data_IF_859510316547
#
_entry.id   IF_859510316547
#
_cell.length_a   1.000
_cell.length_b   1.000
_cell.length_c   1.000
_cell.angle_alpha   90.00
_cell.angle_beta   90.00
_cell.angle_gamma   90.00
#
_symmetry.space_group_name_H-M   'P 1'
#
loop_
_entity.id
_entity.type
_entity.pdbx_description
1 polymer ?
#
# COMPACT_ATOMS: atom_id res chain seq x y z
N UNK A 1 -7.91 11.59 -8.89
CA UNK A 1 -8.44 11.71 -8.19
C UNK A 1 -8.08 10.58 -6.98
N UNK A 2 -8.23 11.17 -5.84
CA UNK A 2 -7.85 10.21 -4.23
C UNK A 2 -8.88 10.26 -3.30
N UNK A 3 -9.85 9.29 -3.35
CA UNK A 3 -11.06 9.11 -2.62
C UNK A 3 -9.93 8.82 -0.81
N UNK A 4 -10.43 10.08 0.31
CA UNK A 4 -9.46 9.84 1.37
C UNK A 4 -11.04 9.45 2.41
N UNK A 5 -11.11 8.22 2.93
CA UNK A 5 -12.53 8.08 3.76
C UNK A 5 -12.00 7.55 5.53
N UNK A 6 -12.67 8.58 6.23
CA UNK A 6 -12.78 8.57 7.77
C UNK A 6 -13.53 6.79 7.87
N UNK A 7 -13.16 5.79 9.02
CA UNK A 7 -13.58 5.05 8.85
C UNK A 7 -13.77 4.68 10.29
N UNK A 8 -14.96 4.88 10.78
CA UNK A 8 -15.71 4.82 12.15
C UNK A 8 -16.07 3.02 12.78
N UNK A 9 -15.55 2.75 13.41
CA UNK A 9 -16.49 1.01 13.85
C UNK A 9 -18.17 1.27 14.42
N UNK A 10 -18.77 0.67 13.94
CA UNK A 10 -20.14 0.49 14.04
C UNK A 10 -20.68 1.64 13.36
N UNK A 11 -20.51 2.56 12.43
CA UNK A 11 -20.55 3.53 11.55
C UNK A 11 -20.60 3.22 10.30
N UNK A 12 -19.46 3.20 9.71
CA UNK A 12 -19.63 2.78 8.30
C UNK A 12 -18.13 2.01 7.66
N UNK A 13 -17.42 0.98 8.91
CA UNK A 13 -16.56 0.46 8.84
C UNK A 13 -17.14 -0.76 7.50
N UNK A 14 -18.84 -0.82 7.55
CA UNK A 14 -19.18 -2.01 6.88
C UNK A 14 -19.67 -1.02 5.11
N UNK A 15 -18.93 -0.33 4.87
CA UNK A 15 -19.07 0.62 3.70
C UNK A 15 -17.77 0.15 2.45
N UNK A 16 -16.68 0.11 3.30
CA UNK A 16 -14.88 -0.33 2.99
C UNK A 16 -15.13 -1.25 1.84
N UNK A 17 -15.80 -2.02 1.36
CA UNK A 17 -16.01 -2.96 0.20
C UNK A 17 -16.77 -2.07 -0.83
N UNK A 18 -17.92 -0.96 -0.48
CA UNK A 18 -18.71 -0.30 -1.54
C UNK A 18 -17.95 0.67 -2.08
N UNK A 19 -16.89 1.35 -1.18
CA UNK A 19 -15.48 2.34 -1.69
C UNK A 19 -14.43 1.87 -2.60
N UNK A 20 -13.94 0.54 -1.80
CA UNK A 20 -13.13 -0.32 -3.16
C UNK A 20 -13.80 -0.29 -4.01
N UNK A 21 -15.36 -1.36 -4.18
CA UNK A 21 -15.41 -1.40 -5.71
C UNK A 21 -15.88 0.24 -6.48
N UNK A 22 -16.16 0.76 -5.87
CA UNK A 22 -16.68 1.92 -6.79
C UNK A 22 -14.97 2.73 -6.95
N UNK A 23 -13.93 2.46 -6.50
CA UNK A 23 -12.68 2.86 -7.37
C UNK A 23 -12.05 1.42 -8.37
N UNK A 24 -12.83 0.27 -8.50
CA UNK A 24 -12.44 -0.92 -8.87
C UNK A 24 -13.49 -0.40 -10.53
N UNK A 25 -14.23 0.19 -10.43
CA UNK A 25 -15.47 0.57 -11.61
C UNK A 25 -14.77 1.91 -12.53
N UNK A 26 -14.36 2.04 -11.84
CA UNK A 26 -13.41 3.52 -12.04
C UNK A 26 -11.83 3.79 -12.07
N UNK A 27 -11.64 2.55 -12.50
CA UNK A 27 -9.74 2.47 -12.23
C UNK A 27 -8.82 3.62 -13.44
N UNK A 28 -9.18 4.41 -14.63
CA UNK A 28 -8.49 5.61 -15.44
C UNK A 28 -8.80 6.92 -14.15
N UNK A 29 -9.87 6.92 -13.45
CA UNK A 29 -9.66 8.11 -12.06
C UNK A 29 -9.51 7.71 -11.34
N UNK A 30 -9.42 6.75 -10.43
CA UNK A 30 -8.76 6.62 -9.10
C UNK A 30 -8.03 5.47 -9.38
N UNK A 31 -6.98 5.99 -8.98
CA UNK A 31 -5.77 4.73 -8.60
C UNK A 31 -5.13 4.62 -6.55
N UNK A 32 -5.71 5.29 -6.19
CA UNK A 32 -5.45 5.35 -4.96
C UNK A 32 -6.21 6.32 -4.04
N UNK A 33 -6.62 4.46 -3.45
CA UNK A 33 -7.54 5.06 -1.98
C UNK A 33 -7.09 5.02 -0.37
N UNK A 34 -7.45 6.00 0.14
CA UNK A 34 -7.30 6.46 1.30
C UNK A 34 -8.20 6.19 2.40
N UNK A 35 -7.93 5.09 3.68
CA UNK A 35 -8.67 5.23 4.50
C UNK A 35 -8.29 5.64 5.91
N UNK A 36 -8.33 6.05 6.22
CA UNK A 36 -8.01 6.93 8.00
C UNK A 36 -8.98 6.21 9.22
N UNK A 37 -8.58 5.37 9.95
CA UNK A 37 -9.17 5.12 11.04
C UNK A 37 -9.38 6.29 11.79
N UNK A 38 -10.14 6.12 12.06
CA UNK A 38 -10.93 7.39 13.47
C UNK A 38 -9.37 7.42 14.67
N UNK A 39 -9.22 8.08 14.55
CA UNK A 39 -8.63 8.94 15.86
C UNK A 39 -8.91 10.13 16.68
N UNK A 40 -9.91 9.08 18.08
CA UNK A 40 -10.31 10.03 18.99
C UNK A 40 -9.18 11.21 19.66
N UNK A 41 -8.93 12.03 19.43
CA UNK A 41 -8.33 13.37 20.11
C UNK A 41 -8.65 14.31 19.88
N UNK A 42 -8.25 15.33 20.23
CA UNK A 42 -8.39 16.84 20.36
C UNK A 42 -9.77 17.34 20.97
N UNK A 43 -10.51 17.57 19.92
CA UNK A 43 -11.83 18.52 19.99
C UNK A 43 -13.38 17.32 20.70
N UNK A 44 -12.72 16.10 20.58
CA UNK A 44 -14.01 15.40 20.79
C UNK A 44 -14.37 15.48 22.64
N UNK A 45 -14.74 16.87 22.85
CA UNK A 45 -14.87 16.81 24.52
C UNK A 45 -15.84 15.77 25.32
N UNK A 46 -17.13 15.38 24.23
CA UNK A 46 -17.75 14.57 24.77
C UNK A 46 -17.91 13.12 24.68
N UNK A 47 -17.03 12.68 24.66
CA UNK A 47 -16.52 10.68 24.24
C UNK A 47 -15.87 10.58 25.78
N UNK A 48 -16.80 9.15 25.65
CA UNK A 48 -16.21 8.65 26.51
C UNK A 48 -15.69 7.49 26.60
N UNK A 49 -15.32 6.98 27.54
CA UNK A 49 -14.52 5.54 27.41
C UNK A 49 -15.08 4.35 26.46
N UNK A 50 -16.14 4.36 26.67
CA UNK A 50 -16.83 3.33 26.10
C UNK A 50 -17.21 3.79 24.84
N UNK A 51 -17.37 4.43 24.18
CA UNK A 51 -17.67 4.96 22.93
C UNK A 51 -16.46 4.72 22.22
N UNK A 52 -14.94 5.81 23.26
CA UNK A 52 -13.69 5.40 22.66
C UNK A 52 -13.62 3.77 22.03
N UNK A 53 -13.43 3.01 22.57
CA UNK A 53 -13.67 1.87 22.58
C UNK A 53 -14.33 0.91 22.18
N UNK A 54 -15.58 1.55 21.58
CA UNK A 54 -16.46 0.93 20.87
C UNK A 54 -16.62 0.83 19.34
N UNK A 55 -16.47 3.01 18.99
CA UNK A 55 -16.04 2.95 17.56
C UNK A 55 -14.61 2.90 17.26
N UNK A 56 -13.57 2.48 18.55
CA UNK A 56 -12.25 2.30 17.76
C UNK A 56 -12.07 1.43 16.42
N UNK A 57 -11.23 1.95 15.71
CA UNK A 57 -11.19 1.00 14.44
C UNK A 57 -9.26 1.15 13.90
N UNK A 58 -8.95 0.33 13.07
CA UNK A 58 -7.59 0.54 13.65
C UNK A 58 -7.23 -0.62 12.13
N UNK A 59 -6.10 -0.35 11.49
CA UNK A 59 -5.13 -1.11 10.40
C UNK A 59 -5.95 -2.59 10.14
N UNK A 60 -5.30 -3.11 11.46
CA UNK A 60 -5.60 -4.56 11.39
C UNK A 60 -7.21 -4.84 10.89
N UNK A 61 -8.03 -4.03 11.60
CA UNK A 61 -9.66 -4.10 11.36
C UNK A 61 -9.86 -3.79 9.88
N UNK A 62 -9.09 -2.81 9.39
CA UNK A 62 -9.14 -2.82 7.83
C UNK A 62 -8.81 -3.40 6.77
N UNK A 63 -7.71 -3.98 6.63
CA UNK A 63 -7.11 -4.60 6.07
C UNK A 63 -7.83 -6.50 6.23
N UNK A 64 -8.87 -6.72 7.55
CA UNK A 64 -9.95 -7.65 7.84
C UNK A 64 -11.08 -7.10 6.83
N UNK A 65 -11.45 -6.34 6.75
CA UNK A 65 -12.68 -5.59 6.48
C UNK A 65 -12.49 -5.53 5.08
N UNK A 66 -11.38 -5.06 4.46
CA UNK A 66 -11.15 -4.95 2.76
C UNK A 66 -11.17 -6.96 2.44
N UNK A 67 -10.74 -7.46 3.23
CA UNK A 67 -10.53 -9.38 2.88
C UNK A 67 -11.73 -9.81 3.14
N UNK A 68 -12.95 -9.71 3.77
CA UNK A 68 -13.94 -9.96 4.41
C UNK A 68 -15.23 -9.53 3.36
N UNK A 69 -15.03 -8.49 2.48
CA UNK A 69 -16.09 -7.50 1.92
C UNK A 69 -15.67 -7.32 0.59
N UNK A 70 -14.35 -7.93 0.09
CA UNK A 70 -14.35 -7.77 -1.02
C UNK A 70 -13.66 -8.75 -1.39
N UNK A 71 -13.20 -9.82 -0.70
CA UNK A 71 -12.11 -10.94 -0.80
C UNK A 71 -10.57 -10.68 -1.54
N UNK A 72 -10.33 -9.20 -1.63
CA UNK A 72 -9.24 -9.00 -2.26
C UNK A 72 -8.42 -9.02 -0.38
N UNK A 73 -7.17 -9.43 -0.89
CA UNK A 73 -6.20 -9.39 -0.45
C UNK A 73 -5.65 -10.45 0.90
N UNK A 74 -5.05 -10.79 1.61
CA UNK A 74 -4.46 -11.42 2.96
C UNK A 74 -3.92 -10.42 3.96
N UNK A 75 -4.54 -10.52 4.64
CA UNK A 75 -4.72 -9.50 6.09
C UNK A 75 -3.07 -9.50 6.57
N UNK A 76 -2.27 -10.52 6.62
CA UNK A 76 -1.17 -10.61 7.20
C UNK A 76 0.07 -10.94 5.96
N UNK A 77 -0.77 -11.28 4.33
CA UNK A 77 0.87 -11.18 3.33
C UNK A 77 0.57 -10.08 2.80
N UNK A 78 -0.33 -9.24 2.31
CA UNK A 78 -0.16 -8.62 1.35
C UNK A 78 -0.06 -6.72 1.56
N UNK A 79 -0.62 -6.71 2.90
CA UNK A 79 -0.09 -5.34 3.25
C UNK A 79 0.76 -5.03 4.02
N UNK A 80 1.52 -3.92 3.42
CA UNK A 80 2.99 -3.25 3.67
C UNK A 80 2.90 -2.08 4.65
N UNK A 81 3.89 -1.87 5.81
CA UNK A 81 4.19 -0.13 6.42
C UNK A 81 4.46 0.20 4.92
N UNK A 82 4.12 1.48 5.30
CA UNK A 82 4.72 2.89 4.34
C UNK A 82 6.10 2.90 3.63
N UNK A 83 6.63 2.87 4.86
CA UNK A 83 7.91 2.84 5.44
C UNK A 83 8.74 1.44 4.23
N UNK A 84 8.12 0.66 4.18
CA UNK A 84 8.74 -0.20 2.98
C UNK A 84 8.86 0.23 1.66
N UNK A 85 8.08 1.74 0.71
CA UNK A 85 8.65 1.92 0.29
C UNK A 85 9.98 2.91 -0.33
N UNK A 86 10.10 2.89 1.03
CA UNK A 86 11.57 3.75 1.37
C UNK A 86 12.34 3.38 -0.04
N UNK A 87 12.80 2.02 0.63
CA UNK A 87 14.09 1.00 -0.36
C UNK A 87 13.59 1.88 -2.33
N UNK A 88 12.54 1.79 -2.52
CA UNK A 88 12.08 2.04 -3.98
C UNK A 88 12.27 3.51 -3.97
N UNK A 89 12.03 4.28 -3.17
CA UNK A 89 12.01 5.69 -3.44
C UNK A 89 13.95 6.02 -3.33
N UNK A 90 14.39 5.52 -2.38
CA UNK A 90 15.79 5.72 -2.71
C UNK A 90 16.44 5.34 -3.55
N UNK A 91 16.03 4.15 -4.66
CA UNK A 91 16.54 3.48 -5.94
C UNK A 91 16.06 4.64 -6.77
N UNK A 92 15.10 5.19 -6.69
CA UNK A 92 14.71 6.34 -7.97
C UNK A 92 15.33 7.65 -7.53
N UNK A 93 15.85 8.42 -6.42
CA UNK A 93 16.84 8.86 -6.22
C UNK A 93 18.09 8.94 -6.97
N UNK A 94 18.50 7.51 -6.40
CA UNK A 94 19.63 7.46 -7.49
C UNK A 94 19.72 7.50 -8.99
N UNK A 95 18.73 7.19 -9.29
CA UNK A 95 18.45 7.01 -10.84
C UNK A 95 18.34 8.56 -11.65
N UNK A 96 17.44 9.74 -10.93
CA UNK A 96 17.22 10.53 -11.28
C UNK A 96 18.18 11.65 -10.65
N UNK A 97 19.06 11.08 -9.56
CA UNK A 97 20.42 12.32 -9.12
C UNK A 97 20.03 13.26 -8.27
N UNK A 98 20.81 13.83 -7.66
CA UNK A 98 20.77 14.40 -6.39
C UNK A 98 19.98 15.91 -6.38
N UNK A 99 19.79 16.36 -7.37
CA UNK A 99 18.84 17.28 -7.69
C UNK A 99 17.19 17.13 -7.62
N UNK A 100 16.58 15.94 -7.41
CA UNK A 100 15.50 15.19 -7.27
C UNK A 100 15.57 14.25 -6.07
N UNK A 101 14.87 15.05 -5.21
CA UNK A 101 14.50 14.31 -4.38
C UNK A 101 13.21 13.58 -4.51
N UNK A 102 12.56 12.55 -4.83
CA UNK A 102 11.73 11.43 -5.46
C UNK A 102 11.19 10.92 -3.99
N UNK A 103 12.01 10.20 -3.24
CA UNK A 103 12.16 9.92 -2.16
C UNK A 103 11.71 9.98 -0.95
N UNK A 104 10.52 11.23 -0.57
CA UNK A 104 10.25 11.69 0.49
C UNK A 104 9.67 10.85 1.50
N UNK A 105 9.03 9.80 0.86
CA UNK A 105 8.54 8.92 2.07
C UNK A 105 10.01 8.03 2.65
N UNK A 106 11.13 8.97 2.66
CA UNK A 106 11.59 8.86 3.83
C UNK A 106 11.42 9.56 5.10
N UNK A 107 10.09 9.76 5.04
CA UNK A 107 9.37 9.37 6.31
C UNK A 107 9.62 9.20 7.24
N UNK A 108 10.21 8.96 8.73
CA UNK A 108 10.60 8.71 9.88
C UNK A 108 9.40 7.57 10.49
N UNK A 109 8.53 7.39 9.48
CA UNK A 109 7.17 6.62 9.96
C UNK A 109 7.27 6.14 10.61
N UNK A 110 6.84 5.53 11.59
CA UNK A 110 6.65 4.06 12.36
C UNK A 110 5.93 3.10 11.30
N UNK A 111 6.03 2.12 11.62
CA UNK A 111 5.94 1.18 11.04
C UNK A 111 3.81 0.99 11.22
N UNK A 112 3.55 1.59 12.33
CA UNK A 112 1.83 1.59 12.50
C UNK A 112 1.52 2.64 12.09
N UNK A 113 2.17 3.42 11.55
CA UNK A 113 1.42 5.19 10.82
C UNK A 113 0.12 5.16 9.65
N UNK A 114 1.19 3.45 9.22
CA UNK A 114 -0.12 3.14 7.84
C UNK A 114 0.82 2.15 7.22
N UNK A 115 -0.20 1.21 6.17
CA UNK A 115 -0.38 0.17 5.79
C UNK A 115 -0.91 0.35 4.85
N UNK A 116 -0.32 -0.07 3.16
CA UNK A 116 -1.07 0.14 2.29
C UNK A 116 -0.21 -1.45 1.71
N UNK A 117 -1.79 -1.97 0.26
CA UNK A 117 -1.64 -2.67 -0.45
C UNK A 117 -1.68 -2.28 -1.78
N UNK A 118 -0.84 -3.15 -3.01
CA UNK A 118 -0.99 -2.83 -3.71
C UNK A 118 -1.49 -3.44 -4.48
N UNK A 119 -2.48 -3.56 -5.77
CA UNK A 119 -3.31 -4.34 -6.82
C UNK A 119 -3.43 -3.88 -8.17
N UNK A 120 -3.37 -5.14 -8.87
CA UNK A 120 -3.43 -4.76 -10.34
C UNK A 120 -4.55 -5.50 -10.41
N UNK A 121 -5.15 -4.31 -11.76
CA UNK A 121 -6.62 -4.88 -12.06
C UNK A 121 -6.48 -5.55 -13.29
N UNK A 122 -6.70 -6.82 -13.77
CA UNK A 122 -7.18 -7.46 -14.78
C UNK A 122 -8.25 -7.09 -15.87
N UNK A 123 -7.12 -7.07 -17.29
CA UNK A 123 -8.03 -6.11 -18.13
C UNK A 123 -9.21 -6.47 -18.69
N UNK A 124 -9.08 -7.81 -18.94
CA UNK A 124 -10.24 -9.23 -18.82
C UNK A 124 -11.42 -9.61 -17.97
N UNK A 125 -11.14 -10.01 -16.96
CA UNK A 125 -11.62 -10.41 -15.68
C UNK A 125 -12.45 -9.06 -14.97
N UNK A 126 -11.90 -7.33 -14.77
CA UNK A 126 -11.64 -6.50 -13.91
C UNK A 126 -11.22 -7.24 -12.67
N UNK A 127 -10.65 -8.68 -12.05
CA UNK A 127 -10.18 -8.73 -10.76
C UNK A 127 -9.73 -8.24 -10.57
N UNK A 128 -9.19 -7.49 -9.20
CA UNK A 128 -8.31 -6.71 -8.25
C UNK A 128 -7.55 -8.28 -7.94
N UNK A 129 -6.09 -8.31 -8.57
CA UNK A 129 -5.13 -9.19 -8.17
C UNK A 129 -3.73 -8.09 -7.11
N UNK A 130 -3.76 -9.11 -6.03
CA UNK A 130 -2.64 -8.28 -4.55
C UNK A 130 -1.06 -8.42 -5.80
N UNK A 131 0.01 -7.03 -5.79
CA UNK A 131 1.06 -7.69 -5.88
C UNK A 131 1.74 -8.81 -6.05
N UNK A 132 2.04 -9.06 -4.58
CA UNK A 132 1.85 -10.12 -3.73
C UNK A 132 1.80 -11.86 -3.92
N UNK A 133 0.33 -11.76 -5.07
CA UNK A 133 0.15 -12.80 -6.09
C UNK A 133 1.32 -13.30 -6.80
N UNK A 134 1.97 -12.52 -7.55
CA UNK A 134 2.86 -12.63 -8.88
C UNK A 134 4.39 -12.20 -8.43
N UNK A 135 4.33 -11.36 -7.59
CA UNK A 135 5.77 -10.65 -7.46
C UNK A 135 6.34 -11.00 -5.56
N UNK A 136 7.28 -11.44 -5.50
CA UNK A 136 8.17 -12.12 -4.20
C UNK A 136 8.34 -10.22 -3.27
N UNK A 137 7.60 -9.86 -2.77
CA UNK A 137 8.11 -7.84 -2.53
C UNK A 137 9.17 -7.73 -2.00
N UNK A 138 9.12 -8.88 -0.38
CA UNK A 138 10.04 -8.62 0.64
C UNK A 138 11.34 -8.95 0.05
N UNK A 139 11.40 -10.03 -0.74
CA UNK A 139 12.70 -10.35 -1.25
C UNK A 139 13.37 -9.59 -2.78
N UNK A 140 12.09 -8.42 -3.40
CA UNK A 140 12.57 -7.85 -3.84
C UNK A 140 12.94 -6.39 -3.29
N UNK A 141 12.65 -5.99 -2.72
CA UNK A 141 12.47 -4.77 -1.74
C UNK A 141 14.35 -5.68 -1.33
N UNK A 142 14.82 -6.58 -0.41
CA UNK A 142 16.32 -6.93 0.03
C UNK A 142 17.06 -6.59 -1.59
N UNK A 143 16.34 -6.76 -2.22
CA UNK A 143 17.14 -6.99 -3.89
C UNK A 143 17.58 -5.47 -3.96
N UNK A 144 16.62 -4.84 -4.03
CA UNK A 144 16.52 -3.56 -4.59
C UNK A 144 17.59 -2.49 -3.38
N UNK A 145 17.41 -3.14 -1.80
CA UNK A 145 18.39 -2.20 -1.14
C UNK A 145 19.87 -2.58 -1.36
N UNK A 146 20.53 -3.85 -1.82
CA UNK A 146 21.27 -4.14 -2.01
C UNK A 146 22.06 -3.20 -3.20
N UNK A 147 20.97 -3.36 -4.27
CA UNK A 147 21.72 -2.48 -5.30
C UNK A 147 21.29 -1.04 -5.34
N UNK A 148 20.84 -0.02 -4.19
CA UNK A 148 20.67 0.87 -3.25
C UNK A 148 22.36 1.19 -2.51
N UNK A 149 22.81 0.32 -2.22
CA UNK A 149 24.26 0.54 -1.06
C UNK A 149 25.37 0.41 -2.10
N UNK A 150 25.13 -0.54 -3.34
CA UNK A 150 26.37 -0.60 -4.77
C UNK A 150 26.08 0.46 -4.78
N UNK A 151 25.44 1.25 -5.16
CA UNK A 151 25.52 2.84 -5.63
C UNK A 151 26.60 2.92 -6.91
N UNK A 152 26.23 2.31 -7.71
CA UNK A 152 26.91 2.10 -8.85
C UNK A 152 26.77 2.88 -10.42
N UNK A 153 25.78 4.11 -10.01
CA UNK A 153 25.54 5.04 -10.95
C UNK A 153 24.46 4.58 -11.96
N UNK A 154 23.53 5.54 -12.72
CA UNK A 154 22.48 5.33 -12.98
C UNK A 154 22.39 4.08 -13.45
N UNK A 155 22.53 4.14 -14.85
CA UNK A 155 22.34 2.90 -16.02
C UNK A 155 22.52 1.10 -14.97
N UNK A 156 23.44 1.09 -14.20
CA UNK A 156 24.13 -0.03 -13.37
C UNK A 156 22.58 -0.19 -11.95
N UNK A 157 22.19 1.49 -11.92
CA UNK A 157 21.16 0.96 -10.98
C UNK A 157 20.06 0.36 -11.57
N UNK A 158 19.73 0.84 -12.84
CA UNK A 158 18.22 0.60 -13.67
C UNK A 158 19.23 -0.67 -14.01
N UNK A 159 19.58 -1.35 -14.27
CA UNK A 159 19.87 -2.58 -14.98
C UNK A 159 20.32 -4.16 -13.48
N UNK A 160 20.24 -3.65 -12.14
CA UNK A 160 20.14 -3.89 -10.88
C UNK A 160 18.80 -4.27 -10.94
N UNK A 161 17.92 -3.25 -10.87
CA UNK A 161 16.17 -2.64 -10.61
C UNK A 161 15.54 -4.19 -11.30
N UNK A 162 16.20 -4.10 -12.75
CA UNK A 162 15.55 -4.82 -13.64
C UNK A 162 15.67 -6.35 -13.28
N UNK A 163 16.80 -7.07 -13.13
CA UNK A 163 16.92 -8.30 -12.74
C UNK A 163 16.83 -8.63 -11.23
N UNK A 164 16.88 -7.75 -10.06
CA UNK A 164 15.87 -7.73 -9.38
C UNK A 164 14.28 -8.28 -9.60
N UNK A 165 13.77 -7.42 -10.51
CA UNK A 165 12.44 -7.75 -10.64
C UNK A 165 11.78 -8.90 -11.63
N UNK A 166 13.19 -8.97 -12.60
CA UNK A 166 13.09 -10.66 -13.41
C UNK A 166 12.81 -11.79 -12.14
N UNK A 167 14.22 -11.62 -11.17
CA UNK A 167 14.20 -13.05 -10.21
C UNK A 167 12.99 -13.10 -9.54
N UNK A 168 12.19 -11.38 -9.04
CA UNK A 168 10.85 -11.64 -7.77
C UNK A 168 9.69 -12.07 -8.84
N UNK A 169 9.58 -11.93 -10.23
CA UNK A 169 8.37 -11.94 -11.09
C UNK A 169 7.91 -13.49 -11.36
N UNK A 170 6.75 -13.77 -11.21
CA UNK A 170 6.07 -14.72 -11.43
C UNK A 170 5.36 -14.07 -12.84
N UNK A 171 5.55 -14.35 -14.12
CA UNK A 171 4.55 -14.21 -14.96
C UNK A 171 3.56 -15.35 -15.70
N UNK A 172 3.37 -16.49 -14.86
CA UNK A 172 2.22 -17.32 -14.70
C UNK A 172 1.18 -16.72 -13.86
N UNK A 173 1.76 -16.43 -13.00
CA UNK A 173 0.43 -15.88 -12.29
C UNK A 173 0.37 -14.19 -12.56
N UNK A 174 0.77 -13.17 -13.15
CA UNK A 174 0.50 -12.05 -13.30
C UNK A 174 -0.69 -11.69 -13.80
N UNK A 175 -1.62 -10.89 -13.64
CA UNK A 175 -2.79 -10.69 -14.49
C UNK A 175 -2.40 -10.22 -15.93
N UNK A 176 -3.48 -10.15 -16.96
CA UNK A 176 -3.25 -9.57 -18.46
C UNK A 176 -3.78 -8.57 -18.58
#
# INVERSE_FOLDING_TARGET
IVPVTTIVNGVNNEQVGRVIEFALDNPRKINFLSFQPVSFTGRDEEITEERRKAQRYTLSHLAHDVKNQTGIGEPTRDWFPISFMSTFTDWADLVHGPDREWGQLTCGCHPNCGIGMAVMIDKETKEAVPVTAFLKADQLAKDVAKVNDAARGKWLSILGMALALMKNYDPFKAPT
#
